data_IF_069473408769
#
_entry.id   IF_069473408769
#
_cell.length_a   1.000
_cell.length_b   1.000
_cell.length_c   1.000
_cell.angle_alpha   90.00
_cell.angle_beta   90.00
_cell.angle_gamma   90.00
#
_symmetry.space_group_name_H-M   'P 1'
#
loop_
_entity.id
_entity.type
_entity.pdbx_description
1 polymer ?
#
# COMPACT_ATOMS: atom_id res chain seq x y z
N UNK A 1 56.13 21.52 -48.78
CA UNK A 1 56.76 22.25 -47.78
C UNK A 1 55.62 21.14 -46.46
N UNK A 2 56.29 19.92 -46.26
CA UNK A 2 55.46 18.93 -45.20
C UNK A 2 56.03 19.55 -43.75
N UNK A 3 54.87 20.28 -43.23
CA UNK A 3 55.34 20.50 -41.68
C UNK A 3 55.41 19.35 -41.11
N UNK A 4 56.59 18.85 -40.11
CA UNK A 4 56.73 17.62 -39.04
C UNK A 4 55.85 17.71 -37.78
N UNK A 5 54.58 16.71 -38.01
CA UNK A 5 53.92 16.58 -37.08
C UNK A 5 54.95 15.82 -35.48
N UNK A 6 55.27 16.86 -34.40
CA UNK A 6 55.85 16.90 -33.67
C UNK A 6 55.28 14.88 -32.95
N UNK A 7 56.46 14.06 -32.75
CA UNK A 7 55.79 12.89 -32.25
C UNK A 7 55.20 12.88 -30.82
N UNK A 8 55.82 13.87 -30.20
CA UNK A 8 55.05 13.89 -28.68
C UNK A 8 54.00 14.40 -28.36
N UNK A 9 53.13 14.97 -29.60
CA UNK A 9 52.13 15.73 -29.23
C UNK A 9 51.47 14.52 -29.56
N UNK A 10 51.75 13.09 -30.47
CA UNK A 10 51.12 12.02 -30.76
C UNK A 10 50.58 10.98 -29.68
N UNK A 11 51.87 10.94 -28.75
CA UNK A 11 52.22 10.36 -27.26
C UNK A 11 50.75 10.78 -26.45
N UNK A 12 50.63 11.68 -26.36
CA UNK A 12 50.10 12.90 -24.79
C UNK A 12 48.73 12.07 -25.37
N UNK A 13 47.82 12.14 -26.89
CA UNK A 13 46.90 11.94 -27.16
C UNK A 13 46.38 10.91 -26.98
N UNK A 14 47.45 9.72 -26.62
CA UNK A 14 47.11 8.16 -26.97
C UNK A 14 46.60 7.60 -25.44
N UNK A 15 46.84 9.18 -23.66
CA UNK A 15 47.50 8.21 -22.77
C UNK A 15 45.88 8.64 -22.12
N UNK A 16 44.89 9.33 -22.83
CA UNK A 16 43.83 10.10 -22.47
C UNK A 16 42.41 9.51 -22.75
N UNK A 17 42.86 8.17 -23.37
CA UNK A 17 41.40 7.46 -23.89
C UNK A 17 41.34 6.04 -23.29
N UNK A 18 42.17 5.65 -21.84
CA UNK A 18 41.92 4.35 -21.19
C UNK A 18 41.56 4.60 -19.70
N UNK A 19 40.75 5.89 -19.08
CA UNK A 19 40.55 6.17 -18.10
C UNK A 19 38.73 6.34 -18.61
N UNK A 20 38.17 4.81 -19.22
CA UNK A 20 36.52 4.81 -19.51
C UNK A 20 36.40 4.11 -18.15
N UNK A 21 36.37 4.92 -16.81
CA UNK A 21 35.68 4.10 -15.78
C UNK A 21 34.38 3.99 -16.12
N UNK A 22 33.42 3.01 -16.21
CA UNK A 22 32.46 2.57 -16.56
C UNK A 22 31.99 3.02 -15.31
N UNK A 23 31.20 3.82 -14.87
CA UNK A 23 29.95 4.40 -13.60
C UNK A 23 29.13 3.42 -13.89
N UNK A 24 29.01 2.44 -13.42
CA UNK A 24 28.21 1.30 -13.04
C UNK A 24 27.16 2.26 -12.12
N UNK A 25 25.99 2.58 -13.28
CA UNK A 25 24.71 3.51 -12.11
C UNK A 25 24.49 2.26 -11.37
N UNK A 26 24.48 2.64 -10.29
CA UNK A 26 24.13 1.84 -8.96
C UNK A 26 22.97 2.11 -8.99
N UNK A 27 21.61 1.69 -9.59
CA UNK A 27 20.44 1.22 -9.08
C UNK A 27 20.27 1.02 -8.20
N UNK A 28 20.17 1.57 -6.89
CA UNK A 28 19.75 1.23 -5.43
C UNK A 28 18.33 1.20 -5.43
N UNK A 29 17.52 -0.45 -4.97
CA UNK A 29 16.04 -0.42 -5.66
C UNK A 29 15.62 0.33 -4.34
N UNK A 30 14.85 1.17 -5.23
CA UNK A 30 13.58 1.75 -4.85
C UNK A 30 13.00 1.31 -3.20
N UNK A 31 12.98 1.70 -2.18
CA UNK A 31 12.04 0.70 -1.32
C UNK A 31 10.92 1.51 -1.55
N UNK A 32 9.54 0.77 -1.62
CA UNK A 32 8.17 1.16 -1.65
C UNK A 32 7.88 2.05 -0.76
N UNK A 33 7.11 2.82 -1.19
CA UNK A 33 6.67 4.24 -0.08
C UNK A 33 5.35 3.91 0.26
N UNK A 34 4.87 4.30 1.64
CA UNK A 34 3.70 4.74 1.91
C UNK A 34 2.10 4.37 0.86
N UNK A 35 2.26 5.57 -0.54
CA UNK A 35 1.36 5.56 -1.15
C UNK A 35 1.43 4.18 -2.07
N UNK A 36 2.59 3.02 -2.42
CA UNK A 36 2.33 2.34 -3.38
C UNK A 36 1.80 1.23 -2.12
N UNK A 37 2.38 1.23 -1.37
CA UNK A 37 1.58 0.13 -0.36
C UNK A 37 0.15 0.06 -0.34
N UNK A 38 -0.13 1.24 -0.19
CA UNK A 38 -1.77 1.71 0.08
C UNK A 38 -1.99 0.81 -1.45
N UNK A 39 -2.08 1.30 -2.13
CA UNK A 39 -2.51 0.71 -3.43
C UNK A 39 -2.50 -0.74 -3.71
N UNK A 40 -1.72 -1.23 -3.03
CA UNK A 40 -1.59 -2.62 -2.86
C UNK A 40 -2.65 -3.37 -2.22
N UNK A 41 -2.20 -2.52 -0.97
CA UNK A 41 -3.47 -2.75 0.11
C UNK A 41 -4.96 -2.79 -0.69
N UNK A 42 -5.31 -1.95 -1.56
CA UNK A 42 -6.66 -1.51 -1.67
C UNK A 42 -7.03 -2.74 -3.10
N UNK A 43 -5.76 -2.90 -4.09
CA UNK A 43 -5.95 -3.90 -5.35
C UNK A 43 -6.36 -5.08 -4.39
N UNK A 44 -5.65 -5.49 -3.46
CA UNK A 44 -6.04 -6.94 -3.02
C UNK A 44 -7.47 -7.00 -2.15
N UNK A 45 -7.69 -5.74 -1.65
CA UNK A 45 -8.98 -5.89 -0.69
C UNK A 45 -10.47 -6.02 -1.92
N UNK A 46 -9.64 -5.38 -2.86
CA UNK A 46 -11.31 -4.95 -4.31
C UNK A 46 -11.12 -6.60 -4.78
N UNK A 47 -10.27 -7.62 -4.53
CA UNK A 47 -10.57 -9.13 -5.16
C UNK A 47 -11.80 -9.51 -4.46
N UNK A 48 -12.40 -9.00 -2.89
CA UNK A 48 -12.76 -9.77 -2.62
C UNK A 48 -14.65 -9.26 -2.38
N UNK A 49 -14.70 -8.07 -3.63
CA UNK A 49 -16.12 -7.26 -3.76
C UNK A 49 -17.28 -8.85 -3.67
N UNK A 50 -17.98 -8.68 -3.52
CA UNK A 50 -19.37 -9.32 -3.49
C UNK A 50 -19.21 -10.62 -2.99
N UNK A 51 -18.51 -10.54 -1.78
CA UNK A 51 -18.04 -11.96 -0.91
C UNK A 51 -19.19 -11.55 0.64
N UNK A 52 -20.19 -12.73 0.50
CA UNK A 52 -21.10 -11.52 1.63
C UNK A 52 -20.28 -12.09 3.03
N UNK A 53 -21.24 -10.74 3.96
CA UNK A 53 -21.45 -10.89 5.16
C UNK A 53 -21.44 -11.86 6.01
N UNK A 54 -20.60 -11.93 6.68
CA UNK A 54 -20.72 -13.40 8.23
C UNK A 54 -20.29 -12.83 9.28
N UNK A 55 -21.23 -12.70 10.15
CA UNK A 55 -20.87 -12.15 11.60
C UNK A 55 -19.72 -13.28 12.30
N UNK A 56 -18.45 -12.80 12.94
CA UNK A 56 -17.62 -13.06 12.99
C UNK A 56 -16.25 -13.70 12.07
N UNK A 57 -16.64 -13.47 10.80
CA UNK A 57 -16.17 -14.20 9.75
C UNK A 57 -14.67 -13.58 9.54
N UNK A 58 -14.13 -14.29 9.03
CA UNK A 58 -12.46 -13.76 8.49
C UNK A 58 -11.75 -14.37 7.32
N UNK A 59 -12.22 -14.80 6.38
CA UNK A 59 -11.90 -16.13 5.27
C UNK A 59 -12.79 -15.44 4.24
N UNK A 60 -12.34 -15.79 3.01
CA UNK A 60 -13.25 -15.90 1.74
C UNK A 60 -13.96 -16.54 2.06
N UNK A 61 -14.80 -17.34 2.97
CA UNK A 61 -15.89 -17.73 2.91
C UNK A 61 -16.81 -16.54 3.74
N UNK A 62 -16.59 -15.73 3.68
CA UNK A 62 -17.79 -14.77 4.52
C UNK A 62 -16.82 -13.87 5.42
N UNK A 63 -16.61 -12.40 5.48
CA UNK A 63 -15.86 -11.88 6.27
C UNK A 63 -17.18 -10.84 7.38
N UNK A 64 -16.97 -10.52 8.44
CA UNK A 64 -17.46 -9.72 9.08
C UNK A 64 -16.73 -8.22 9.01
N UNK A 65 -16.92 -6.96 8.84
CA UNK A 65 -16.39 -5.78 8.94
C UNK A 65 -14.53 -5.85 9.51
N UNK A 66 -14.43 -6.10 10.57
CA UNK A 66 -13.44 -6.38 11.31
C UNK A 66 -12.45 -7.43 10.61
N UNK A 67 -13.20 -8.53 10.11
CA UNK A 67 -12.19 -9.60 10.08
C UNK A 67 -11.97 -9.61 8.33
N UNK A 68 -12.41 -8.55 7.87
CA UNK A 68 -12.18 -8.04 6.37
C UNK A 68 -11.28 -7.52 6.11
N UNK A 69 -10.99 -6.36 6.94
CA UNK A 69 -9.50 -5.16 7.19
C UNK A 69 -8.42 -6.63 7.90
N UNK A 70 -8.59 -7.15 9.04
CA UNK A 70 -7.58 -8.02 9.70
C UNK A 70 -6.84 -9.02 8.49
N UNK A 71 -8.21 -9.67 7.62
CA UNK A 71 -7.56 -10.58 7.07
C UNK A 71 -6.68 -10.13 5.55
N UNK A 72 -7.11 -8.65 5.24
CA UNK A 72 -6.73 -8.01 4.01
C UNK A 72 -4.74 -7.54 4.65
N UNK A 73 -4.67 -6.53 5.43
CA UNK A 73 -3.83 -6.23 6.59
C UNK A 73 -2.56 -7.31 6.44
N UNK A 74 -3.08 -8.32 6.98
CA UNK A 74 -2.11 -10.11 7.43
C UNK A 74 -1.51 -10.52 6.20
N UNK A 75 -2.19 -10.09 5.03
CA UNK A 75 -1.45 -10.32 4.22
C UNK A 75 -0.36 -9.34 3.87
N UNK A 76 -0.19 -8.40 4.18
CA UNK A 76 1.05 -7.34 4.66
C UNK A 76 1.99 -7.40 5.85
N UNK A 77 1.93 -8.74 6.45
CA UNK A 77 2.75 -8.36 7.61
C UNK A 77 2.05 -7.30 9.46
N UNK A 78 0.91 -7.23 8.62
CA UNK A 78 0.04 -5.98 9.62
C UNK A 78 -1.01 -7.06 10.37
N UNK A 79 -0.42 -7.52 11.66
CA UNK A 79 -1.61 -8.30 12.75
C UNK A 79 -2.67 -7.01 12.97
N UNK A 80 -3.91 -6.91 12.63
CA UNK A 80 -4.98 -6.41 13.10
C UNK A 80 -6.00 -7.08 14.10
N UNK A 81 -6.38 -6.71 15.22
CA UNK A 81 -7.33 -7.06 15.99
C UNK A 81 -8.84 -7.31 15.39
N UNK A 82 -9.49 -8.57 16.08
CA UNK A 82 -10.23 -9.56 15.44
C UNK A 82 -11.57 -8.45 15.42
N UNK A 83 -11.79 -7.17 16.40
CA UNK A 83 -12.84 -6.02 16.36
C UNK A 83 -12.15 -4.41 15.98
N UNK A 84 -13.49 -4.16 15.88
CA UNK A 84 -13.65 -2.88 15.08
C UNK A 84 -12.68 -1.41 15.94
N UNK A 85 -13.36 -1.71 17.34
CA UNK A 85 -12.99 -0.79 18.21
C UNK A 85 -11.16 -0.72 18.85
N UNK A 86 -10.87 -2.36 18.92
CA UNK A 86 -9.17 -2.47 19.54
C UNK A 86 -8.30 -2.02 18.08
N UNK A 87 -8.77 -2.31 16.77
CA UNK A 87 -8.19 -2.06 15.42
C UNK A 87 -8.01 -0.01 15.15
N UNK A 88 -8.78 0.48 15.73
CA UNK A 88 -8.71 1.97 15.75
C UNK A 88 -7.80 2.32 16.78
N UNK A 89 -7.43 1.26 17.85
CA UNK A 89 -6.46 1.83 18.79
C UNK A 89 -4.99 1.84 18.34
N UNK A 90 -4.78 0.36 17.00
CA UNK A 90 -3.81 -0.04 16.67
C UNK A 90 -2.76 1.03 16.06
N UNK A 91 -3.71 1.96 15.15
CA UNK A 91 -2.41 2.87 14.28
C UNK A 91 -2.84 4.18 14.41
N UNK A 92 -2.24 5.17 13.89
CA UNK A 92 -2.21 6.60 13.94
C UNK A 92 -3.14 7.09 14.02
N UNK A 93 -3.41 7.98 14.88
CA UNK A 93 -4.73 8.73 14.58
C UNK A 93 -4.77 10.15 13.66
N UNK A 94 -6.14 10.27 13.12
CA UNK A 94 -5.85 10.88 11.66
C UNK A 94 -6.81 12.00 11.94
N UNK A 95 -6.32 13.18 11.51
CA UNK A 95 -7.86 14.38 11.21
C UNK A 95 -8.26 13.91 9.99
N UNK A 96 -9.20 14.49 9.71
CA UNK A 96 -10.00 14.47 8.43
C UNK A 96 -9.68 14.82 7.32
N UNK A 97 -8.56 16.05 7.13
CA UNK A 97 -8.04 16.58 6.22
C UNK A 97 -6.34 15.94 6.17
N UNK A 98 -6.41 14.66 6.74
CA UNK A 98 -4.74 13.66 6.63
C UNK A 98 -5.35 12.20 5.56
N UNK A 99 -6.99 11.72 6.13
CA UNK A 99 -7.26 10.72 5.76
C UNK A 99 -7.22 10.82 4.05
N UNK A 100 -6.44 9.33 3.91
CA UNK A 100 -5.54 9.31 2.39
C UNK A 100 -5.53 7.46 2.32
N UNK A 101 -5.83 7.08 0.78
CA UNK A 101 -6.01 5.66 0.87
C UNK A 101 -5.12 4.37 1.35
N UNK A 102 -5.63 3.39 1.74
CA UNK A 102 -5.19 2.58 3.01
C UNK A 102 -5.48 3.14 3.96
N UNK A 103 -6.24 3.98 4.27
CA UNK A 103 -6.20 4.41 5.84
C UNK A 103 -7.93 3.39 6.31
N UNK A 104 -7.56 3.37 7.28
CA UNK A 104 -8.52 3.04 8.09
C UNK A 104 -9.89 3.70 8.65
N UNK A 105 -11.03 3.45 8.66
CA UNK A 105 -11.99 4.27 8.65
C UNK A 105 -13.20 3.88 9.36
N UNK A 106 -13.64 4.17 10.91
CA UNK A 106 -14.56 3.78 11.70
C UNK A 106 -15.60 4.29 11.99
N UNK A 107 -16.73 3.96 12.20
CA UNK A 107 -18.59 4.14 12.13
C UNK A 107 -18.87 3.63 13.52
N UNK A 108 -20.08 4.29 13.77
CA UNK A 108 -20.75 3.90 15.13
C UNK A 108 -21.53 2.50 14.44
N UNK A 109 -21.61 1.33 15.73
CA UNK A 109 -22.69 0.18 15.37
C UNK A 109 -24.04 0.65 15.27
N UNK A 110 -24.78 -0.37 15.52
CA UNK A 110 -26.66 -0.46 15.48
C UNK A 110 -26.28 -0.03 16.62
N UNK A 111 -27.34 0.55 16.89
CA UNK A 111 -28.23 1.72 17.93
C UNK A 111 -27.27 2.84 18.76
N UNK A 112 -26.20 2.80 18.49
CA UNK A 112 -25.33 3.95 18.60
C UNK A 112 -24.34 4.16 17.54
N UNK A 113 -24.29 5.59 17.94
CA UNK A 113 -23.15 6.68 16.90
C UNK A 113 -21.98 6.60 17.66
N UNK A 114 -22.09 6.12 19.13
CA UNK A 114 -20.95 6.94 19.79
C UNK A 114 -20.02 5.67 20.17
N UNK A 115 -20.02 4.25 19.82
CA UNK A 115 -19.53 3.58 20.06
C UNK A 115 -19.17 2.93 18.78
N UNK A 116 -17.55 2.56 18.68
CA UNK A 116 -17.24 2.26 17.07
C UNK A 116 -17.55 0.68 16.85
N UNK A 117 -18.21 -0.16 16.15
CA UNK A 117 -19.36 -1.09 15.51
C UNK A 117 -18.79 -1.48 14.09
N UNK A 118 -18.15 -0.49 13.39
CA UNK A 118 -17.77 -0.82 11.84
C UNK A 118 -16.37 -0.28 11.50
N UNK A 119 -15.76 -0.93 10.10
CA UNK A 119 -15.06 -0.66 10.28
C UNK A 119 -14.36 -1.24 8.52
N UNK A 120 -14.09 0.38 7.71
CA UNK A 120 -13.50 0.09 6.85
C UNK A 120 -12.32 0.35 6.08
N UNK A 121 -11.61 -0.15 4.91
CA UNK A 121 -10.34 0.60 3.91
C UNK A 121 -10.60 1.87 3.06
N UNK A 122 -10.08 2.93 3.39
CA UNK A 122 -10.24 3.98 1.74
C UNK A 122 -9.59 3.63 1.20
N UNK A 123 -10.68 3.50 0.00
CA UNK A 123 -10.40 3.40 -1.19
C UNK A 123 -9.46 4.19 -2.45
N UNK A 124 -9.85 5.49 -2.52
CA UNK A 124 -10.08 6.63 -2.92
C UNK A 124 -10.38 8.46 -1.87
N UNK A 125 -9.95 9.30 -2.51
CA UNK A 125 -10.34 10.57 -1.63
C UNK A 125 -10.92 12.07 -2.76
N UNK A 126 -11.79 12.09 -2.83
CA UNK A 126 -12.31 13.24 -3.17
C UNK A 126 -12.79 14.61 -3.00
N UNK A 127 -13.45 15.67 -3.59
CA UNK A 127 -13.61 16.82 -2.67
C UNK A 127 -14.95 16.55 -1.81
N UNK A 128 -15.32 15.52 -1.77
CA UNK A 128 -16.35 15.12 -0.83
C UNK A 128 -16.72 14.44 0.11
N UNK A 129 -15.52 14.21 0.18
CA UNK A 129 -14.85 12.85 1.08
C UNK A 129 -14.12 11.62 0.34
N UNK A 130 -14.69 10.68 0.87
CA UNK A 130 -13.75 9.75 0.56
C UNK A 130 -14.65 8.01 0.08
N UNK A 131 -13.95 7.34 -0.22
CA UNK A 131 -14.34 5.66 -0.90
C UNK A 131 -13.74 4.74 -0.16
N UNK A 132 -14.89 3.93 0.45
CA UNK A 132 -14.39 3.04 1.41
C UNK A 132 -14.49 1.39 1.35
N UNK A 133 -14.02 0.51 1.13
CA UNK A 133 -14.30 -1.00 0.82
C UNK A 133 -14.63 -1.48 2.60
N UNK A 134 -15.80 -2.06 2.47
CA UNK A 134 -16.08 -2.93 3.73
C UNK A 134 -17.01 -3.72 3.58
N UNK A 135 -17.29 -4.65 4.98
CA UNK A 135 -17.82 -5.86 4.83
C UNK A 135 -19.68 -5.22 5.09
N UNK A 136 -20.25 -4.92 4.01
CA UNK A 136 -21.80 -4.55 4.81
C UNK A 136 -22.54 -5.23 4.69
N UNK A 137 -23.36 -5.37 6.15
CA UNK A 137 -24.25 -6.21 6.61
C UNK A 137 -25.51 -6.90 5.71
N UNK A 138 -25.76 -6.05 5.01
CA UNK A 138 -26.95 -6.18 3.49
C UNK A 138 -26.48 -6.97 2.39
N UNK A 139 -25.14 -6.50 1.99
CA UNK A 139 -24.64 -6.68 0.14
C UNK A 139 -22.88 -7.39 0.57
N UNK A 140 -22.60 -7.40 2.02
CA UNK A 140 -21.47 -8.28 1.67
C UNK A 140 -20.61 -7.17 1.88
N UNK A 141 -18.95 -7.61 0.89
CA UNK A 141 -17.58 -6.56 0.67
C UNK A 141 -18.20 -5.64 -0.68
N UNK A 142 -18.20 -4.54 -0.40
CA UNK A 142 -18.77 -3.57 -1.08
C UNK A 142 -18.25 -2.05 -1.35
N UNK A 143 -18.13 -1.15 -1.81
CA UNK A 143 -17.55 0.57 -1.93
C UNK A 143 -18.96 0.95 -1.11
N UNK A 144 -18.44 1.87 -0.29
CA UNK A 144 -19.68 2.95 -0.13
C UNK A 144 -18.76 4.51 -0.30
N UNK A 145 -19.24 5.45 0.15
CA UNK A 145 -19.27 6.73 0.25
C UNK A 145 -19.36 7.62 1.52
N UNK A 146 -17.95 7.63 1.97
CA UNK A 146 -18.51 8.88 3.56
C UNK A 146 -19.51 9.82 3.78
N UNK A 147 -19.72 10.39 2.73
CA UNK A 147 -20.98 11.61 2.37
C UNK A 147 -22.18 10.99 2.48
N UNK A 148 -22.42 9.67 2.21
CA UNK A 148 -23.80 8.87 2.64
C UNK A 148 -24.31 9.17 4.04
N UNK A 149 -25.50 9.43 3.76
CA UNK A 149 -26.02 10.21 4.79
C UNK A 149 -25.74 8.93 6.09
N UNK A 150 -25.88 7.66 5.80
CA UNK A 150 -25.37 6.77 6.72
C UNK A 150 -24.38 6.66 7.37
N UNK A 151 -23.35 6.74 6.64
CA UNK A 151 -22.34 6.88 6.99
C UNK A 151 -21.40 8.10 7.50
N UNK A 152 -22.23 9.23 7.29
CA UNK A 152 -21.74 10.57 7.94
C UNK A 152 -22.46 10.68 9.13
N UNK A 153 -23.60 10.33 9.44
CA UNK A 153 -24.09 10.40 10.90
C UNK A 153 -23.65 9.62 11.54
N UNK A 154 -22.75 8.44 11.14
CA UNK A 154 -21.97 7.21 12.32
C UNK A 154 -20.75 7.77 12.14
N UNK A 155 -19.96 8.34 11.69
CA UNK A 155 -18.31 8.38 11.69
C UNK A 155 -17.63 8.97 13.04
N UNK A 156 -16.76 8.26 13.12
CA UNK A 156 -16.50 8.07 14.73
C UNK A 156 -14.58 9.15 14.21
N UNK A 157 -13.74 8.21 13.08
CA UNK A 157 -12.36 9.14 13.05
C UNK A 157 -12.24 7.85 11.94
N UNK A 158 -10.69 8.25 11.83
CA UNK A 158 -9.55 7.47 11.06
C UNK A 158 -7.90 7.10 11.67
N UNK A 159 -7.63 5.70 11.27
CA UNK A 159 -6.52 5.73 11.76
C UNK A 159 -5.31 5.43 10.57
N UNK A 160 -4.32 5.62 10.69
CA UNK A 160 -3.13 5.03 9.58
C UNK A 160 -2.28 3.68 10.39
N UNK A 161 -2.42 2.74 9.48
CA UNK A 161 -1.39 1.54 9.88
C UNK A 161 -0.50 1.08 8.81
N UNK A 162 -0.74 1.58 7.77
CA UNK A 162 -0.31 1.01 6.30
C UNK A 162 0.81 1.21 6.58
N UNK A 163 1.43 2.43 7.72
CA UNK A 163 3.34 2.79 7.71
C UNK A 163 3.90 1.76 8.51
N UNK A 164 2.91 0.74 9.14
CA UNK A 164 3.64 -0.43 9.48
C UNK A 164 3.87 -1.87 8.72
N UNK A 165 3.03 -1.81 7.39
CA UNK A 165 3.42 -2.19 6.46
C UNK A 165 4.85 -1.70 5.84
N UNK A 166 5.28 -0.59 5.35
CA UNK A 166 6.59 0.13 4.92
C UNK A 166 7.67 -0.44 5.94
N UNK A 167 7.65 -0.51 7.24
CA UNK A 167 8.37 -0.65 8.48
C UNK A 167 8.64 -2.04 8.21
N UNK A 168 7.86 -2.83 7.99
CA UNK A 168 7.83 -4.49 8.22
C UNK A 168 8.80 -4.83 7.04
N UNK A 169 8.63 -4.10 6.01
CA UNK A 169 9.66 -4.52 4.46
C UNK A 169 11.14 -4.72 5.01
N UNK A 170 11.80 -6.01 4.97
CA UNK A 170 13.11 -6.38 4.80
C UNK A 170 13.75 -5.29 4.49
N UNK A 171 14.68 -4.77 4.76
CA UNK A 171 16.06 -4.01 4.34
C UNK A 171 16.62 -4.85 3.24
N UNK A 172 16.92 -3.81 1.98
CA UNK A 172 18.16 -4.81 0.60
C UNK A 172 18.92 -6.16 1.52
N UNK A 173 19.14 -6.09 2.44
CA UNK A 173 20.31 -6.90 2.82
C UNK A 173 19.95 -8.42 3.18
N UNK A 174 19.03 -8.39 3.85
CA UNK A 174 17.90 -9.33 4.09
C UNK A 174 17.23 -11.09 3.13
N UNK A 175 17.50 -10.67 2.05
CA UNK A 175 16.64 -11.22 1.03
C UNK A 175 16.68 -12.83 1.08
N UNK A 176 17.19 -13.72 2.13
CA UNK A 176 17.34 -14.71 1.20
C UNK A 176 16.31 -15.97 2.34
N UNK A 177 15.67 -15.21 3.02
CA UNK A 177 14.93 -16.45 3.86
C UNK A 177 13.12 -16.05 4.03
N UNK A 178 12.44 -16.50 3.78
CA UNK A 178 10.91 -16.10 4.11
C UNK A 178 10.14 -15.24 4.22
N UNK A 179 9.94 -14.71 2.81
CA UNK A 179 8.48 -13.93 2.39
C UNK A 179 7.15 -14.35 1.65
N UNK A 180 5.92 -13.94 2.28
CA UNK A 180 4.57 -14.51 2.14
C UNK A 180 4.81 -13.97 0.70
N UNK A 181 3.41 -14.29 0.40
CA UNK A 181 2.65 -14.48 -1.09
C UNK A 181 3.18 -12.49 -1.72
N UNK A 182 3.16 -11.42 -1.09
CA UNK A 182 3.34 -10.62 -1.48
C UNK A 182 4.90 -9.97 -2.30
N UNK A 183 5.51 -11.16 -1.89
CA UNK A 183 7.11 -11.12 -2.68
C UNK A 183 6.85 -10.89 -4.20
N UNK A 184 5.70 -11.72 -4.84
CA UNK A 184 5.35 -12.17 -5.95
C UNK A 184 5.07 -11.00 -6.72
N UNK A 185 3.97 -10.48 -6.26
CA UNK A 185 3.18 -9.07 -6.80
C UNK A 185 3.66 -7.76 -6.45
N UNK A 186 4.84 -7.20 -5.74
CA UNK A 186 5.87 -6.14 -5.88
C UNK A 186 7.22 -6.13 -7.26
N UNK A 187 7.63 -7.85 -7.44
CA UNK A 187 8.63 -8.02 -8.05
C UNK A 187 8.84 -8.56 -9.06
N UNK A 188 7.29 -8.76 -9.72
CA UNK A 188 6.99 -9.75 -10.97
C UNK A 188 6.45 -8.75 -11.73
N UNK A 189 5.30 -7.89 -11.76
CA UNK A 189 3.99 -7.44 -12.01
C UNK A 189 4.20 -6.01 -12.38
N UNK A 190 5.24 -5.35 -11.50
CA UNK A 190 5.25 -3.99 -12.22
C UNK A 190 5.77 -3.90 -13.81
N UNK A 191 4.60 -3.16 -14.57
CA UNK A 191 4.89 -3.23 -15.44
C UNK A 191 5.81 -1.94 -16.07
N UNK A 192 6.69 -1.34 -14.97
CA UNK A 192 8.05 -0.66 -15.35
C UNK A 192 9.31 -1.14 -15.61
N UNK A 193 9.28 -2.50 -15.85
CA UNK A 193 10.57 -3.17 -15.87
C UNK A 193 10.35 -3.24 -17.44
N UNK A 194 9.49 -3.52 -18.33
CA UNK A 194 9.71 -4.30 -19.57
C UNK A 194 9.86 -3.00 -20.56
N UNK A 195 10.41 -1.88 -20.47
CA UNK A 195 10.71 -0.83 -21.42
C UNK A 195 12.31 -0.09 -22.22
N UNK A 196 13.24 -1.10 -21.55
CA UNK A 196 14.44 -0.72 -21.93
C UNK A 196 14.94 -2.17 -21.98
N UNK A 197 14.40 -2.67 -23.67
CA UNK A 197 15.60 -3.39 -24.21
C UNK A 197 15.37 -3.97 -25.45
N UNK A 198 15.72 -2.93 -26.29
CA UNK A 198 15.79 -2.83 -27.77
C UNK A 198 17.01 -1.72 -28.02
#
# INVERSE_FOLDING_TARGET
>A
MLKRINRSFLLLMLLVVMTGGSVAAQTTPLRPTAATVADLVIDEAMRYIGIPYRWGGGSPKGFDCAGFTRFIYAKFGVSLAPSAAPQYKAGTKLKDNEISKGDLVFYGGRGSSKSIGHVGIVTAVDDKGFYFIHSATSTGITISHSSELYYKKRYIGACRVVDKVVSNLPTVGDQRQSMPVYRQVIFVDSPYVSSNGN
#
